data_IF_489253009935
#
_entry.id   IF_489253009935
#
_cell.length_a   1.000
_cell.length_b   1.000
_cell.length_c   1.000
_cell.angle_alpha   90.00
_cell.angle_beta   90.00
_cell.angle_gamma   90.00
#
_symmetry.space_group_name_H-M   'P 1'
#
loop_
_entity.id
_entity.type
_entity.pdbx_description
1 polymer ?
#
# COMPACT_ATOMS: atom_id res chain seq x y z
N UNK A 1 -37.30 42.00 -4.95
CA UNK A 1 -36.11 42.34 -3.68
C UNK A 1 -36.39 41.40 -2.66
N UNK A 2 -36.55 40.35 -1.99
CA UNK A 2 -36.57 39.61 -0.90
C UNK A 2 -35.33 39.47 -0.12
N UNK A 3 -34.63 39.01 0.69
CA UNK A 3 -33.76 38.58 1.17
C UNK A 3 -33.26 37.22 1.16
N UNK A 4 -32.17 37.13 1.14
CA UNK A 4 -31.58 36.04 1.34
C UNK A 4 -31.19 35.67 2.77
N UNK A 5 -31.34 34.58 3.10
CA UNK A 5 -30.98 33.83 4.84
C UNK A 5 -30.16 32.84 4.47
N UNK A 6 -28.79 32.99 5.09
CA UNK A 6 -27.43 32.31 4.35
C UNK A 6 -27.27 31.13 6.27
N UNK A 7 -27.76 30.14 5.97
CA UNK A 7 -27.95 29.16 7.46
C UNK A 7 -26.71 27.73 6.70
N UNK A 8 -25.52 28.16 7.02
CA UNK A 8 -25.35 26.63 6.65
C UNK A 8 -25.09 25.55 7.70
N UNK A 9 -25.54 24.20 7.16
CA UNK A 9 -25.31 22.76 7.92
C UNK A 9 -24.88 22.19 7.00
N UNK A 10 -23.93 21.93 6.15
CA UNK A 10 -23.75 20.62 5.65
C UNK A 10 -23.33 19.38 6.45
N UNK A 11 -24.40 18.57 6.67
CA UNK A 11 -24.34 17.55 7.20
C UNK A 11 -23.80 16.78 6.13
N UNK A 12 -22.46 15.90 6.51
CA UNK A 12 -21.91 15.11 5.91
C UNK A 12 -23.07 14.00 6.28
N UNK A 13 -23.10 13.21 4.91
CA UNK A 13 -24.06 11.98 4.95
C UNK A 13 -23.11 10.82 5.06
N UNK A 14 -22.26 10.56 6.07
CA UNK A 14 -21.64 9.24 6.39
C UNK A 14 -22.16 8.08 5.57
N UNK A 15 -21.92 7.72 4.76
CA UNK A 15 -22.60 6.29 3.88
C UNK A 15 -21.77 5.20 4.85
N UNK A 16 -21.99 4.65 5.74
CA UNK A 16 -22.28 3.63 6.32
C UNK A 16 -22.44 2.58 5.58
N UNK A 17 -21.84 1.82 4.84
CA UNK A 17 -22.31 0.87 3.68
C UNK A 17 -22.84 -0.41 4.48
N UNK A 18 -24.43 -0.90 4.47
CA UNK A 18 -24.60 -1.43 5.51
C UNK A 18 -24.75 -2.88 4.49
N UNK A 19 -23.83 -3.80 4.70
CA UNK A 19 -24.10 -5.06 3.84
C UNK A 19 -24.87 -6.23 4.74
N UNK A 20 -26.25 -6.70 4.44
CA UNK A 20 -26.43 -7.47 5.11
C UNK A 20 -26.16 -8.93 4.30
N UNK A 21 -25.58 -9.54 5.16
CA UNK A 21 -25.19 -11.07 4.63
C UNK A 21 -26.49 -11.96 5.97
N UNK A 22 -26.96 -12.99 4.40
CA UNK A 22 -27.67 -13.94 5.69
C UNK A 22 -27.54 -15.39 5.71
N UNK A 23 -27.42 -15.78 6.07
CA UNK A 23 -27.01 -17.22 6.21
C UNK A 23 -28.21 -17.92 7.00
N UNK A 24 -28.47 -19.35 6.19
CA UNK A 24 -29.32 -20.13 6.78
C UNK A 24 -28.94 -21.62 7.02
N UNK A 25 -28.82 -21.77 8.17
CA UNK A 25 -28.82 -22.92 8.95
C UNK A 25 -29.47 -23.73 9.64
N UNK A 26 -30.18 -24.60 9.65
CA UNK A 26 -31.30 -25.30 10.05
C UNK A 26 -32.55 -24.00 11.12
N UNK A 27 -33.28 -23.88 10.43
CA UNK A 27 -34.90 -23.29 11.44
C UNK A 27 -34.59 -21.98 11.76
N UNK A 28 -33.55 -21.23 11.65
CA UNK A 28 -33.26 -20.31 12.34
C UNK A 28 -32.68 -19.31 11.14
N UNK A 29 -32.87 -18.35 11.00
CA UNK A 29 -32.96 -16.78 10.37
C UNK A 29 -31.72 -16.06 11.41
N UNK A 30 -30.80 -15.63 11.26
CA UNK A 30 -29.64 -14.77 11.94
C UNK A 30 -29.57 -13.82 11.43
N UNK A 31 -29.44 -12.51 11.66
CA UNK A 31 -28.79 -11.09 10.81
C UNK A 31 -27.50 -10.99 11.65
N UNK A 32 -26.56 -10.54 11.09
CA UNK A 32 -24.73 -9.85 11.40
C UNK A 32 -25.27 -8.77 11.16
N UNK A 33 -24.90 -7.83 12.11
CA UNK A 33 -24.27 -6.25 11.73
C UNK A 33 -23.26 -6.13 12.20
N UNK A 34 -22.73 -5.03 11.46
CA UNK A 34 -21.63 -4.60 11.24
C UNK A 34 -21.43 -3.26 11.43
N UNK A 35 -20.66 -2.70 13.15
CA UNK A 35 -20.56 -1.32 12.81
C UNK A 35 -18.89 -1.18 14.06
N UNK A 36 -18.53 -0.42 13.32
CA UNK A 36 -16.93 0.19 13.68
C UNK A 36 -16.44 -1.18 14.41
N UNK A 37 -16.07 -1.83 13.64
CA UNK A 37 -15.19 -3.22 14.04
C UNK A 37 -15.68 -4.12 15.20
N UNK A 38 -16.83 -4.17 15.78
CA UNK A 38 -17.65 -4.94 16.52
C UNK A 38 -18.45 -5.72 15.65
N UNK A 39 -18.37 -7.19 16.06
CA UNK A 39 -19.06 -8.05 15.41
C UNK A 39 -20.39 -8.12 16.71
N UNK A 40 -21.67 -8.11 16.23
CA UNK A 40 -22.91 -8.31 17.30
C UNK A 40 -23.93 -9.06 16.09
N UNK A 41 -24.21 -10.53 17.17
CA UNK A 41 -24.97 -11.78 16.62
C UNK A 41 -26.46 -10.95 17.22
N UNK A 42 -27.37 -10.24 16.00
CA UNK A 42 -29.13 -10.26 16.99
C UNK A 42 -30.10 -11.18 16.25
N UNK A 43 -30.13 -11.60 16.87
CA UNK A 43 -31.81 -12.50 16.61
C UNK A 43 -33.11 -11.87 15.54
N UNK A 44 -33.73 -12.29 15.67
CA UNK A 44 -34.73 -11.86 14.65
C UNK A 44 -36.11 -11.08 15.30
N UNK A 45 -35.71 -11.27 16.62
CA UNK A 45 -36.43 -10.26 17.82
C UNK A 45 -35.40 -8.77 18.05
N UNK A 46 -34.25 -8.94 17.61
CA UNK A 46 -33.38 -7.59 18.00
C UNK A 46 -32.74 -7.53 19.56
N UNK A 47 -32.84 -8.54 19.84
CA UNK A 47 -31.84 -8.99 20.73
C UNK A 47 -30.35 -9.86 20.64
N UNK A 48 -29.34 -9.18 21.10
CA UNK A 48 -28.32 -9.69 21.30
C UNK A 48 -27.99 -10.86 21.46
N UNK A 49 -27.52 -11.84 20.34
CA UNK A 49 -26.76 -13.49 21.07
C UNK A 49 -25.89 -13.53 21.52
N UNK A 50 -25.37 -14.33 22.64
CA UNK A 50 -24.20 -14.24 23.02
C UNK A 50 -24.51 -16.27 22.56
N UNK A 51 -23.15 -16.25 21.11
CA UNK A 51 -23.37 -17.93 20.89
C UNK A 51 -22.59 -18.79 21.92
N UNK A 52 -21.82 -18.64 22.85
CA UNK A 52 -21.25 -19.12 23.61
C UNK A 52 -20.06 -20.13 23.05
N UNK A 53 -19.63 -19.21 22.36
CA UNK A 53 -18.02 -19.87 21.39
C UNK A 53 -17.17 -19.35 22.37
N UNK A 54 -17.03 -19.87 23.26
CA UNK A 54 -16.04 -20.68 24.24
C UNK A 54 -14.24 -21.23 23.74
N UNK A 55 -14.29 -21.14 22.40
CA UNK A 55 -13.65 -21.68 21.68
C UNK A 55 -12.55 -20.36 21.58
N UNK A 56 -10.91 -20.22 22.03
CA UNK A 56 -10.13 -19.69 21.84
C UNK A 56 -10.14 -19.48 19.94
N UNK A 57 -10.65 -18.58 19.51
CA UNK A 57 -10.32 -17.94 17.99
C UNK A 57 -9.09 -17.91 17.50
N UNK A 58 -8.48 -18.74 17.05
CA UNK A 58 -6.56 -18.52 16.58
C UNK A 58 -6.27 -17.23 16.16
N UNK A 59 -5.83 -16.30 16.41
CA UNK A 59 -5.47 -14.92 16.59
C UNK A 59 -4.91 -13.99 15.14
N UNK A 60 -4.83 -15.33 14.15
CA UNK A 60 -4.54 -15.17 12.89
C UNK A 60 -4.39 -15.85 11.90
N UNK A 61 -6.17 -15.73 11.28
CA UNK A 61 -6.43 -15.97 9.97
C UNK A 61 -5.82 -14.51 8.76
N UNK A 62 -4.53 -14.75 8.88
CA UNK A 62 -4.02 -14.20 8.13
C UNK A 62 -4.54 -13.89 6.83
N UNK A 63 -5.28 -13.66 6.15
CA UNK A 63 -5.69 -13.33 4.85
C UNK A 63 -4.64 -12.41 4.22
N UNK A 64 -4.01 -13.06 3.80
CA UNK A 64 -2.24 -12.12 3.59
C UNK A 64 -3.23 -10.79 2.71
N UNK A 65 -3.65 -9.80 3.10
CA UNK A 65 -3.95 -9.27 1.93
C UNK A 65 -2.93 -8.70 0.48
N UNK A 66 -3.14 -8.62 -0.33
CA UNK A 66 -2.47 -8.76 -1.56
C UNK A 66 -1.80 -7.24 -1.36
N UNK A 67 -0.36 -7.03 -1.27
CA UNK A 67 0.26 -5.61 -1.63
C UNK A 67 0.94 -5.26 -2.62
N UNK A 68 0.26 -4.03 -2.89
CA UNK A 68 1.27 -3.99 -3.82
C UNK A 68 2.92 -4.29 -4.34
N UNK A 69 2.63 -4.65 -5.83
CA UNK A 69 4.24 -5.09 -6.08
C UNK A 69 5.14 -4.45 -6.71
N UNK A 70 6.24 -4.20 -6.91
CA UNK A 70 6.63 -3.44 -8.30
C UNK A 70 6.34 -3.71 -10.07
N UNK A 71 6.48 -2.67 -10.26
CA UNK A 71 5.80 -3.05 -12.03
C UNK A 71 6.66 -3.46 -12.87
N UNK A 72 6.78 -4.57 -13.98
CA UNK A 72 8.21 -4.68 -14.82
C UNK A 72 8.09 -3.97 -15.76
N UNK A 73 9.67 -3.70 -15.01
CA UNK A 73 10.62 -2.58 -15.61
C UNK A 73 11.69 -3.11 -16.28
N UNK A 74 11.91 -4.22 -16.54
CA UNK A 74 13.10 -4.95 -17.22
C UNK A 74 11.77 -6.22 -17.95
N UNK A 75 11.86 -6.12 -19.13
CA UNK A 75 10.96 -7.24 -19.89
C UNK A 75 11.78 -8.86 -20.03
N UNK A 76 11.08 -9.89 -19.94
CA UNK A 76 11.84 -11.12 -19.59
C UNK A 76 12.69 -11.08 -21.13
N UNK A 77 12.35 -10.61 -21.83
CA UNK A 77 13.29 -10.77 -23.35
C UNK A 77 14.86 -9.86 -23.40
N UNK A 78 14.72 -9.00 -21.93
CA UNK A 78 16.08 -8.54 -21.92
C UNK A 78 16.86 -9.43 -20.70
N UNK A 79 16.21 -10.62 -20.16
CA UNK A 79 17.14 -11.13 -19.02
C UNK A 79 17.62 -12.30 -19.96
N UNK A 80 19.38 -12.64 -20.38
CA UNK A 80 18.77 -13.59 -20.83
C UNK A 80 19.99 -14.81 -19.70
N UNK A 81 19.88 -16.11 -19.41
CA UNK A 81 20.32 -16.93 -18.70
C UNK A 81 21.32 -18.05 -19.54
N UNK A 82 22.39 -17.99 -18.98
CA UNK A 82 22.97 -19.13 -19.82
C UNK A 82 24.09 -19.65 -18.92
N UNK A 83 24.67 -20.73 -18.99
CA UNK A 83 25.17 -22.31 -18.08
C UNK A 83 26.20 -21.33 -17.04
N UNK A 84 26.84 -20.36 -17.45
CA UNK A 84 28.17 -19.50 -17.16
C UNK A 84 27.53 -18.41 -16.62
N UNK A 85 26.15 -17.43 -16.63
CA UNK A 85 26.04 -16.31 -16.52
C UNK A 85 24.80 -15.99 -16.55
N UNK A 86 24.22 -14.84 -15.67
CA UNK A 86 23.28 -14.21 -16.55
C UNK A 86 23.31 -12.42 -16.75
N UNK A 87 22.65 -12.50 -17.93
CA UNK A 87 23.01 -10.89 -18.42
C UNK A 87 21.74 -9.93 -18.56
N UNK A 88 21.70 -9.69 -17.52
CA UNK A 88 20.40 -8.85 -17.72
C UNK A 88 20.62 -7.07 -18.22
N UNK A 89 20.06 -6.44 -19.28
CA UNK A 89 20.12 -5.93 -20.53
C UNK A 89 19.52 -4.50 -19.76
N UNK A 90 19.92 -3.59 -19.12
CA UNK A 90 19.29 -2.02 -18.83
C UNK A 90 20.04 -1.19 -19.62
N UNK A 91 19.30 -0.14 -19.82
CA UNK A 91 19.45 0.88 -20.20
C UNK A 91 20.06 2.22 -18.76
N UNK A 92 21.18 2.71 -19.13
CA UNK A 92 22.16 3.36 -18.01
C UNK A 92 21.91 3.06 -16.50
N UNK A 93 21.87 2.10 -16.59
CA UNK A 93 22.35 1.23 -14.76
C UNK A 93 23.13 2.25 -13.89
N UNK A 94 22.52 2.22 -12.95
CA UNK A 94 23.41 2.32 -11.63
C UNK A 94 23.40 1.12 -10.44
N UNK A 95 24.11 0.99 -9.80
CA UNK A 95 24.55 0.50 -8.85
C UNK A 95 24.40 1.34 -7.53
N UNK A 96 23.60 1.18 -6.86
CA UNK A 96 23.09 1.33 -5.50
C UNK A 96 23.45 0.30 -4.10
N UNK A 97 24.23 1.02 -2.83
CA UNK A 97 24.25 0.64 -1.17
C UNK A 97 23.07 0.94 -0.56
N UNK A 98 22.88 0.36 0.52
CA UNK A 98 21.87 1.12 2.21
C UNK A 98 22.54 1.46 3.50
N UNK A 99 22.41 1.53 3.45
CA UNK A 99 22.76 2.10 5.10
C UNK A 99 21.70 0.98 6.03
N UNK A 100 21.66 0.26 6.86
CA UNK A 100 20.99 -0.08 7.73
C UNK A 100 20.27 0.23 8.80
N UNK A 101 19.17 0.63 8.04
CA UNK A 101 17.79 1.47 8.87
C UNK A 101 16.97 0.74 9.37
N UNK A 102 17.19 -0.75 8.88
CA UNK A 102 16.03 -1.58 9.53
C UNK A 102 14.41 -1.22 8.34
N UNK A 103 14.53 -0.24 7.79
CA UNK A 103 13.35 0.15 7.24
C UNK A 103 12.81 -0.76 6.08
N UNK A 104 13.45 -1.39 5.31
CA UNK A 104 12.85 -2.17 3.75
C UNK A 104 12.73 -3.76 4.64
N UNK A 105 13.01 -4.15 5.31
CA UNK A 105 13.52 -5.44 6.10
C UNK A 105 11.61 -5.74 5.40
N UNK A 106 11.43 -7.06 5.25
CA UNK A 106 12.20 -8.02 4.91
C UNK A 106 12.78 -8.07 3.49
N UNK A 107 12.80 -6.84 2.27
CA UNK A 107 13.30 -6.57 0.88
C UNK A 107 14.60 -6.66 0.91
N UNK A 108 15.10 -6.02 1.71
CA UNK A 108 16.47 -5.78 1.47
C UNK A 108 17.26 -5.43 2.73
N UNK A 109 18.58 -5.80 3.16
CA UNK A 109 19.61 -5.30 3.64
C UNK A 109 20.54 -4.35 3.53
N UNK A 110 21.70 -3.93 4.43
CA UNK A 110 22.70 -3.07 4.35
C UNK A 110 24.14 -4.09 2.99
N UNK A 111 23.84 -5.34 3.65
CA UNK A 111 24.36 -5.91 2.28
C UNK A 111 24.38 -6.54 1.30
N UNK A 112 22.91 -6.13 0.63
CA UNK A 112 22.11 -5.89 -0.60
C UNK A 112 22.42 -5.14 -1.88
N UNK A 113 22.49 -5.72 -3.16
CA UNK A 113 23.16 -4.44 -3.76
C UNK A 113 21.53 -4.16 -4.78
N UNK A 114 21.42 -3.08 -4.85
CA UNK A 114 20.51 -2.78 -5.71
C UNK A 114 20.64 -2.00 -7.30
N UNK A 115 20.01 -2.70 -8.63
CA UNK A 115 20.45 -1.89 -9.78
C UNK A 115 19.24 -0.88 -9.75
N UNK A 116 19.48 0.10 -10.32
CA UNK A 116 18.23 1.38 -10.38
C UNK A 116 18.40 2.25 -11.68
N UNK A 117 17.48 2.62 -12.54
CA UNK A 117 17.39 3.35 -13.27
C UNK A 117 16.54 4.99 -12.75
N UNK A 118 16.35 5.79 -14.11
CA UNK A 118 16.17 6.90 -13.87
C UNK A 118 14.96 7.08 -14.65
N UNK A 119 13.93 7.00 -13.70
CA UNK A 119 12.20 7.78 -14.46
C UNK A 119 12.32 9.03 -15.30
N UNK A 120 11.92 8.45 -16.58
CA UNK A 120 11.88 9.72 -17.16
C UNK A 120 10.58 10.75 -17.06
N UNK A 121 9.56 10.02 -16.37
CA UNK A 121 8.28 10.92 -16.43
C UNK A 121 7.57 10.45 -14.95
N UNK A 122 6.68 11.22 -14.24
CA UNK A 122 5.68 10.85 -13.65
C UNK A 122 4.79 9.34 -13.28
N UNK A 123 4.46 9.52 -15.05
CA UNK A 123 3.90 8.26 -15.51
C UNK A 123 4.50 6.88 -15.76
N UNK A 124 5.13 6.97 -15.75
CA UNK A 124 5.97 5.56 -15.43
C UNK A 124 6.27 4.86 -13.61
N UNK A 125 5.59 5.80 -13.03
CA UNK A 125 6.29 5.50 -11.49
C UNK A 125 5.22 4.68 -11.02
N UNK A 126 4.65 3.44 -10.65
CA UNK A 126 3.70 2.65 -10.22
C UNK A 126 3.59 2.70 -8.99
N UNK A 127 2.10 2.63 -8.31
CA UNK A 127 2.06 2.03 -6.68
C UNK A 127 2.81 0.89 -6.80
N UNK A 128 3.89 0.54 -5.33
CA UNK A 128 4.38 -0.93 -5.40
C UNK A 128 5.82 -0.93 -5.53
N UNK A 129 5.93 0.39 -6.97
CA UNK A 129 7.73 0.76 -6.89
C UNK A 129 8.60 1.15 -6.13
N UNK A 130 9.46 0.93 -6.32
CA UNK A 130 10.70 1.26 -4.89
C UNK A 130 11.38 2.58 -5.63
N UNK A 131 11.68 3.13 -4.85
CA UNK A 131 12.34 4.23 -5.46
C UNK A 131 12.80 5.35 -4.36
N UNK A 132 14.39 5.91 -5.18
CA UNK A 132 15.14 6.45 -4.03
C UNK A 132 14.92 8.32 -4.09
N UNK A 133 14.59 8.95 -3.21
CA UNK A 133 14.36 10.35 -3.50
C UNK A 133 15.15 11.40 -2.66
N UNK A 134 15.50 12.97 -2.87
CA UNK A 134 15.67 13.74 -2.02
C UNK A 134 14.84 13.89 -0.60
N UNK A 135 15.73 13.43 0.42
CA UNK A 135 15.07 14.79 1.57
C UNK A 135 15.81 15.07 2.21
N UNK A 136 15.58 16.66 2.51
CA UNK A 136 16.98 17.52 2.88
C UNK A 136 17.96 17.26 2.47
N UNK A 137 19.04 16.89 3.18
CA UNK A 137 20.23 16.53 2.74
C UNK A 137 20.39 14.82 2.32
N UNK A 138 19.33 14.16 2.70
CA UNK A 138 19.26 12.82 2.60
C UNK A 138 18.47 12.14 1.37
N UNK A 139 19.49 10.91 1.11
CA UNK A 139 18.62 10.16 0.05
C UNK A 139 18.19 9.06 1.04
N UNK A 140 16.61 9.05 0.51
CA UNK A 140 15.58 8.12 1.24
C UNK A 140 15.11 6.77 -0.22
N UNK A 141 15.29 5.32 0.77
CA UNK A 141 14.69 4.64 -0.40
C UNK A 141 13.58 4.16 -0.01
N UNK A 142 12.14 4.15 -0.37
CA UNK A 142 11.14 3.36 0.01
C UNK A 142 10.37 2.75 -0.82
N UNK A 143 8.91 2.07 -0.71
CA UNK A 143 7.74 1.85 -1.49
C UNK A 143 7.17 2.99 -1.82
N UNK A 144 6.67 3.11 -3.03
CA UNK A 144 5.62 4.09 -3.39
C UNK A 144 4.43 2.99 -3.22
N UNK A 145 3.13 3.55 -2.12
CA UNK A 145 2.07 3.41 -1.74
C UNK A 145 0.88 4.14 -2.45
N UNK A 146 1.30 4.80 -2.83
CA UNK A 146 0.46 6.00 -3.77
C UNK A 146 1.02 7.30 -4.62
N UNK A 147 0.07 6.98 -5.30
CA UNK A 147 0.50 8.11 -6.78
C UNK A 147 -0.99 9.05 -6.75
N UNK A 148 -0.87 9.96 -7.00
CA UNK A 148 -1.75 11.57 -6.86
C UNK A 148 -1.74 12.35 -7.58
N UNK A 149 -2.37 13.71 -7.93
CA UNK A 149 -2.10 14.84 -8.19
C UNK A 149 -3.01 15.86 -7.17
N UNK A 150 -2.34 17.34 -7.14
CA UNK A 150 -2.48 18.44 -6.07
C UNK A 150 -2.61 19.54 -7.47
N UNK A 151 -2.68 20.65 -6.64
CA UNK A 151 -2.30 22.03 -7.06
C UNK A 151 -0.75 22.50 -7.14
N UNK A 152 0.02 21.58 -7.18
CA UNK A 152 1.52 21.80 -7.12
C UNK A 152 2.02 20.30 -8.15
N UNK A 153 0.94 19.69 -8.70
CA UNK A 153 1.02 19.04 -9.93
C UNK A 153 0.82 17.47 -8.87
N UNK A 154 1.74 16.47 -9.97
CA UNK A 154 2.19 14.91 -9.27
C UNK A 154 2.79 14.86 -8.14
N UNK A 155 2.27 13.91 -7.55
CA UNK A 155 2.88 13.47 -5.92
C UNK A 155 2.87 12.05 -5.80
N UNK A 156 4.02 11.20 -5.13
CA UNK A 156 3.94 9.93 -4.27
C UNK A 156 3.93 10.04 -2.92
N UNK A 157 3.21 9.22 -2.64
CA UNK A 157 3.67 8.90 -0.96
C UNK A 157 4.40 7.74 -1.14
N UNK A 158 5.11 7.32 0.50
CA UNK A 158 6.09 6.67 0.28
C UNK A 158 6.20 5.56 1.61
N UNK A 159 6.36 4.41 1.58
CA UNK A 159 6.77 3.58 3.20
C UNK A 159 7.76 2.61 2.71
N UNK A 160 8.46 2.46 3.95
CA UNK A 160 9.20 1.39 4.53
C UNK A 160 8.99 0.10 4.63
N UNK A 161 8.85 -0.71 3.56
CA UNK A 161 8.50 -2.07 4.14
C UNK A 161 8.27 -2.66 5.36
N UNK A 162 8.67 -2.12 6.25
CA UNK A 162 9.01 -2.40 7.48
C UNK A 162 8.05 -1.32 8.68
N UNK A 163 8.00 -0.11 8.15
CA UNK A 163 7.40 0.71 8.91
C UNK A 163 6.19 0.25 9.06
N UNK A 164 5.39 0.87 10.55
CA UNK A 164 4.13 1.05 10.31
C UNK A 164 3.32 2.00 9.43
N UNK A 165 3.64 3.17 9.40
CA UNK A 165 3.25 4.38 8.76
C UNK A 165 3.82 4.93 7.61
N UNK A 166 3.19 5.30 7.13
CA UNK A 166 3.43 5.86 5.28
C UNK A 166 4.43 7.31 6.05
N UNK A 167 5.36 7.56 5.04
CA UNK A 167 6.23 8.68 5.32
C UNK A 167 5.57 10.18 5.30
N UNK A 168 5.47 10.91 6.18
CA UNK A 168 4.96 11.72 6.62
C UNK A 168 4.42 13.37 5.04
N UNK A 169 5.44 12.74 4.31
CA UNK A 169 5.40 14.02 3.32
C UNK A 169 5.37 13.44 2.02
N UNK A 170 5.07 14.33 1.05
CA UNK A 170 4.67 14.12 -0.32
C UNK A 170 5.48 14.40 -1.07
N UNK A 171 6.03 13.52 -1.86
CA UNK A 171 7.37 13.25 -2.98
C UNK A 171 6.69 13.67 -3.90
N UNK A 172 7.20 15.19 -4.60
CA UNK A 172 7.49 15.27 -5.67
C UNK A 172 8.51 14.82 -6.86
N UNK A 173 7.76 14.51 -7.95
CA UNK A 173 8.83 14.03 -9.31
C UNK A 173 10.24 14.63 -9.40
N UNK A 174 10.78 15.79 -9.28
CA UNK A 174 12.07 16.73 -8.89
C UNK A 174 12.54 15.98 -7.77
N UNK A 175 12.31 15.66 -6.81
CA UNK A 175 12.67 15.05 -5.93
C UNK A 175 13.12 13.26 -6.17
N UNK A 176 12.80 12.83 -6.75
CA UNK A 176 12.82 11.37 -7.41
C UNK A 176 14.13 11.61 -7.87
N UNK A 177 15.18 10.38 -7.35
CA UNK A 177 16.82 10.43 -8.17
C UNK A 177 16.42 8.72 -9.22
N UNK A 178 15.80 7.91 -8.14
CA UNK A 178 15.70 6.75 -9.40
C UNK A 178 14.88 6.15 -8.57
N UNK A 179 15.07 4.50 -9.95
CA UNK A 179 13.69 3.32 -9.12
C UNK A 179 14.52 2.14 -9.30
N UNK A 180 14.53 1.47 -8.22
CA UNK A 180 15.04 -0.64 -8.21
C UNK A 180 14.12 -1.11 -9.10
N UNK A 181 15.18 -1.49 -9.67
CA UNK A 181 14.82 -2.62 -11.12
C UNK A 181 15.11 -4.29 -10.40
N UNK A 182 16.36 -4.07 -10.02
CA UNK A 182 16.61 -5.48 -9.27
C UNK A 182 17.47 -5.22 -7.87
N UNK A 183 17.23 -6.33 -6.76
CA UNK A 183 18.10 -6.26 -5.97
C UNK A 183 18.51 -7.74 -5.54
N UNK A 184 20.31 -8.28 -5.97
CA UNK A 184 21.17 -9.01 -5.79
C UNK A 184 21.36 -8.87 -4.16
N UNK A 185 21.52 -10.07 -3.43
CA UNK A 185 21.91 -10.51 -2.00
C UNK A 185 22.84 -11.33 -2.42
#
# INVERSE_FOLDING_TARGET
MKKLDLGKFSIILALTSFFLVSFSFGAITEKVFFENDDISFVDITGNVVDLGIDEEIPSEIDYSREKPSPADWISESRIKVYNDRVVILIDNPEWARFTDTNSMDPVFDEDSNAIEIVPKSPNEINVGDIVSFQYGEDTIIHRVIKTDYDEEGWYMITKGDNNQKADPTKIRFEQVRRLVVAIIY
#
